data_IF_806565334258
#
_entry.id   IF_806565334258
#
_cell.length_a   1.000
_cell.length_b   1.000
_cell.length_c   1.000
_cell.angle_alpha   90.00
_cell.angle_beta   90.00
_cell.angle_gamma   90.00
#
_symmetry.space_group_name_H-M   'P 1'
#
loop_
_entity.id
_entity.type
_entity.pdbx_description
1 polymer ?
#
# COMPACT_ATOMS: atom_id res chain seq x y z
N UNK A 1 17.74 19.19 -11.40
CA UNK A 1 18.19 17.85 -11.80
C UNK A 1 17.36 17.15 -13.10
N UNK A 2 18.31 16.33 -14.01
CA UNK A 2 17.25 16.00 -14.81
C UNK A 2 16.26 14.87 -14.48
N UNK A 3 14.98 14.53 -14.56
CA UNK A 3 14.80 13.16 -15.27
C UNK A 3 15.30 11.75 -15.43
N UNK A 4 16.66 12.15 -16.26
CA UNK A 4 17.60 11.03 -16.20
C UNK A 4 18.30 11.53 -14.97
N UNK A 5 18.55 11.85 -14.24
CA UNK A 5 19.86 11.78 -12.84
C UNK A 5 18.75 11.04 -12.03
N UNK A 6 17.29 11.76 -11.90
CA UNK A 6 16.44 10.76 -10.67
C UNK A 6 16.58 9.40 -10.67
N UNK A 7 16.20 8.80 -12.10
CA UNK A 7 16.15 7.76 -12.67
C UNK A 7 17.29 7.01 -12.48
N UNK A 8 18.56 7.12 -12.85
CA UNK A 8 20.11 6.78 -12.25
C UNK A 8 20.12 6.40 -11.46
N UNK A 9 19.76 7.24 -10.34
CA UNK A 9 20.02 7.05 -9.19
C UNK A 9 19.13 5.84 -8.46
N UNK A 10 18.63 5.40 -8.46
CA UNK A 10 17.59 4.21 -8.54
C UNK A 10 18.44 2.54 -7.63
N UNK A 11 18.65 2.42 -6.73
CA UNK A 11 19.36 1.19 -6.49
C UNK A 11 18.52 -0.11 -6.52
N UNK A 12 17.25 -0.11 -5.92
CA UNK A 12 16.46 -0.93 -6.25
C UNK A 12 15.81 -1.38 -7.69
N UNK A 13 15.67 -2.43 -7.82
CA UNK A 13 15.40 -3.23 -8.97
C UNK A 13 14.13 -1.85 -9.68
N UNK A 14 14.38 -1.31 -10.66
CA UNK A 14 13.71 0.15 -11.30
C UNK A 14 11.90 -0.44 -11.26
N UNK A 15 12.29 -1.46 -12.32
CA UNK A 15 10.57 -2.10 -12.71
C UNK A 15 9.77 -2.73 -11.32
N UNK A 16 10.34 -3.28 -9.94
CA UNK A 16 10.02 -3.14 -8.98
C UNK A 16 9.41 -2.07 -7.99
N UNK A 17 10.01 -1.02 -8.46
CA UNK A 17 9.43 1.20 -7.99
C UNK A 17 8.32 1.34 -8.82
N UNK A 18 8.15 1.26 -9.93
CA UNK A 18 7.17 1.17 -11.29
C UNK A 18 6.24 0.35 -11.03
N UNK A 19 6.11 -0.96 -10.67
CA UNK A 19 4.98 -1.73 -10.64
C UNK A 19 4.41 -1.26 -8.72
N UNK A 20 4.96 -1.04 -7.41
CA UNK A 20 4.55 -0.24 -6.77
C UNK A 20 3.84 0.82 -6.80
N UNK A 21 4.43 1.49 -7.71
CA UNK A 21 4.15 2.81 -7.78
C UNK A 21 2.68 3.05 -8.25
N UNK A 22 2.33 1.97 -9.59
CA UNK A 22 1.12 1.49 -9.92
C UNK A 22 0.05 0.88 -9.20
N UNK A 23 0.84 0.22 -8.64
CA UNK A 23 -0.16 -0.54 -7.34
C UNK A 23 -0.74 0.42 -6.00
N UNK A 24 -0.16 1.79 -5.84
CA UNK A 24 -0.36 2.74 -4.84
C UNK A 24 -1.82 3.56 -5.70
N UNK A 25 -1.02 3.82 -6.98
CA UNK A 25 -2.06 4.30 -7.91
C UNK A 25 -3.61 3.76 -7.90
N UNK A 26 -3.91 2.54 -7.96
CA UNK A 26 -5.13 2.04 -8.19
C UNK A 26 -5.40 2.13 -6.73
N UNK A 27 -5.26 1.66 -5.63
CA UNK A 27 -5.42 1.88 -4.27
C UNK A 27 -5.73 3.44 -4.57
N UNK A 28 -5.36 4.90 -4.81
CA UNK A 28 -5.85 6.05 -4.88
C UNK A 28 -7.18 5.77 -5.59
N UNK A 29 -7.05 4.98 -6.87
CA UNK A 29 -8.30 5.09 -7.32
C UNK A 29 -9.72 4.54 -6.28
N UNK A 30 -9.30 3.18 -5.79
CA UNK A 30 -10.17 2.74 -4.73
C UNK A 30 -11.27 3.37 -3.95
N UNK A 31 -9.51 4.39 -2.76
CA UNK A 31 -10.29 5.15 -1.66
C UNK A 31 -10.53 6.66 -2.47
N UNK A 32 -10.77 6.92 -3.89
CA UNK A 32 -11.12 7.97 -4.20
C UNK A 32 -12.57 7.32 -4.62
N UNK A 33 -12.82 6.41 -5.33
CA UNK A 33 -14.00 5.79 -6.27
C UNK A 33 -15.36 5.76 -4.93
N UNK A 34 -14.36 4.95 -3.52
CA UNK A 34 -15.17 4.46 -2.38
C UNK A 34 -15.74 5.95 -1.41
N UNK A 35 -15.06 7.24 -2.05
CA UNK A 35 -15.90 8.15 -0.98
C UNK A 35 -16.89 8.96 -1.67
N UNK A 36 -17.07 8.97 -3.31
CA UNK A 36 -17.80 9.38 -4.31
C UNK A 36 -19.35 8.16 -3.97
N UNK A 37 -18.85 6.48 -3.81
CA UNK A 37 -19.71 5.15 -3.88
C UNK A 37 -19.41 4.38 -2.60
N UNK A 38 -19.58 4.60 -1.48
CA UNK A 38 -19.15 3.45 -0.49
C UNK A 38 -19.58 2.35 -0.90
N UNK A 39 -18.83 1.23 -0.32
CA UNK A 39 -19.12 -0.22 -0.88
C UNK A 39 -20.99 -0.41 -0.23
N UNK A 40 -21.61 -1.07 -0.24
CA UNK A 40 -23.22 -1.22 0.56
C UNK A 40 -22.49 -2.04 1.92
N UNK A 41 -21.37 -2.88 1.76
CA UNK A 41 -21.50 -3.41 2.91
C UNK A 41 -20.63 -2.41 4.24
N UNK A 42 -19.77 -1.98 3.72
CA UNK A 42 -19.32 -0.55 5.19
C UNK A 42 -20.37 0.17 5.38
N UNK A 43 -21.12 1.05 4.24
CA UNK A 43 -22.28 1.82 5.29
C UNK A 43 -23.61 0.79 5.80
N UNK A 44 -24.00 -0.41 5.42
CA UNK A 44 -24.42 -1.09 6.06
C UNK A 44 -23.80 -1.65 7.24
N UNK A 45 -23.14 -2.13 7.75
CA UNK A 45 -22.40 -2.83 8.61
C UNK A 45 -22.02 -2.01 10.06
N UNK A 46 -20.85 -0.73 9.05
CA UNK A 46 -20.27 0.49 10.37
C UNK A 46 -20.99 2.26 10.01
N UNK A 47 -21.50 2.11 9.33
CA UNK A 47 -21.81 3.56 9.23
C UNK A 47 -21.35 4.47 8.04
N UNK A 48 -22.04 5.44 7.40
CA UNK A 48 -21.27 6.55 6.82
C UNK A 48 -19.92 7.28 7.02
N UNK A 49 -20.15 7.42 8.26
CA UNK A 49 -19.46 8.29 8.44
C UNK A 49 -17.50 7.26 8.51
N UNK A 50 -17.78 6.15 9.04
CA UNK A 50 -16.74 5.06 9.29
C UNK A 50 -15.87 5.01 8.31
N UNK A 51 -17.42 4.64 6.88
CA UNK A 51 -16.78 4.54 5.40
C UNK A 51 -15.63 5.57 4.75
N UNK A 52 -16.32 6.69 5.36
CA UNK A 52 -15.54 7.87 4.75
C UNK A 52 -14.19 7.59 5.31
N UNK A 53 -14.07 7.56 6.78
CA UNK A 53 -12.73 7.43 8.03
C UNK A 53 -11.47 6.30 6.69
N UNK A 54 -12.56 4.98 6.83
CA UNK A 54 -11.79 4.54 5.98
C UNK A 54 -11.03 4.57 4.64
N UNK A 55 -11.84 5.16 3.63
CA UNK A 55 -11.56 5.90 2.76
C UNK A 55 -10.40 6.56 2.94
N UNK A 56 -10.18 7.22 3.85
CA UNK A 56 -8.90 8.45 3.83
C UNK A 56 -7.66 7.51 4.16
N UNK A 57 -7.92 6.47 4.74
CA UNK A 57 -6.42 5.62 5.30
C UNK A 57 -6.30 5.13 3.63
N UNK A 58 -6.74 4.55 2.71
CA UNK A 58 -6.65 4.45 1.25
C UNK A 58 -6.14 5.35 0.58
N UNK A 59 -6.39 6.74 1.12
CA UNK A 59 -6.00 7.76 -0.39
C UNK A 59 -4.58 8.29 0.51
N UNK A 60 -4.95 8.71 2.18
CA UNK A 60 -3.74 9.48 2.35
C UNK A 60 -2.03 8.37 2.19
N UNK A 61 -2.39 6.79 2.41
CA UNK A 61 -1.43 6.03 2.54
C UNK A 61 -1.22 5.63 1.13
N UNK A 62 -1.65 6.13 -0.05
CA UNK A 62 -1.80 5.82 -1.46
C UNK A 62 -0.56 7.16 -2.06
N UNK A 63 -1.04 8.07 -1.64
CA UNK A 63 -0.15 9.54 -1.58
C UNK A 63 1.17 9.41 -1.10
N UNK A 64 1.27 9.02 -0.13
CA UNK A 64 2.26 9.03 1.17
C UNK A 64 3.05 7.91 0.24
N UNK A 65 2.86 6.67 -0.19
CA UNK A 65 2.98 5.52 -1.00
C UNK A 65 3.96 6.02 -2.24
N UNK A 66 3.09 6.77 -3.14
CA UNK A 66 3.56 7.49 -4.58
C UNK A 66 4.80 8.19 -4.14
N UNK A 67 4.38 9.07 -3.29
CA UNK A 67 5.57 10.40 -2.82
C UNK A 67 6.85 9.19 -2.39
N UNK A 68 6.53 8.31 -1.39
CA UNK A 68 7.76 8.00 -1.12
C UNK A 68 8.68 6.96 -1.40
N UNK A 69 7.95 5.90 -2.73
CA UNK A 69 8.89 5.12 -3.55
C UNK A 69 9.50 5.75 -4.68
N UNK A 70 9.33 6.57 -5.22
CA UNK A 70 11.10 6.97 -6.18
C UNK A 70 12.27 7.58 -5.61
N UNK A 71 11.98 8.48 -4.38
CA UNK A 71 12.81 8.88 -3.59
C UNK A 71 13.21 7.63 -2.87
N UNK A 72 12.93 6.85 -2.32
CA UNK A 72 13.54 5.75 -1.10
C UNK A 72 13.53 6.03 -0.02
N UNK A 73 12.47 7.03 0.27
CA UNK A 73 12.14 7.42 1.50
C UNK A 73 11.36 6.11 2.11
N UNK A 74 11.71 5.27 2.75
CA UNK A 74 11.09 4.12 2.69
C UNK A 74 10.57 4.06 4.18
N UNK A 75 11.11 4.76 5.26
CA UNK A 75 10.29 4.96 6.52
C UNK A 75 8.85 5.76 6.01
N UNK A 76 8.59 6.60 5.12
CA UNK A 76 7.53 7.14 4.87
C UNK A 76 6.44 6.15 4.21
N UNK A 77 7.08 5.44 3.36
CA UNK A 77 6.44 4.47 2.57
C UNK A 77 5.78 3.09 3.23
N UNK A 78 6.82 2.87 4.66
CA UNK A 78 6.12 1.85 5.65
C UNK A 78 4.75 2.08 6.35
N UNK A 79 5.11 3.74 7.16
CA UNK A 79 3.60 4.61 7.22
C UNK A 79 2.70 4.22 6.30
N UNK A 80 2.51 4.78 5.32
CA UNK A 80 1.89 5.06 4.04
C UNK A 80 1.28 2.98 4.00
N UNK A 81 2.00 2.35 3.83
CA UNK A 81 1.89 1.04 3.84
C UNK A 81 1.00 0.21 4.91
N UNK A 82 1.61 0.75 6.52
CA UNK A 82 0.28 0.99 7.30
C UNK A 82 -1.02 1.41 7.74
N UNK A 83 -0.74 2.72 6.85
CA UNK A 83 -2.23 2.84 6.92
C UNK A 83 -3.56 2.07 5.54
N UNK A 84 -2.29 1.45 4.76
CA UNK A 84 -3.10 0.76 3.69
C UNK A 84 -3.62 -0.30 4.08
N UNK A 85 -3.06 -1.07 4.92
CA UNK A 85 -3.36 -2.64 5.90
C UNK A 85 -4.25 -2.28 6.85
N UNK A 86 -4.22 -1.64 7.94
CA UNK A 86 -5.53 -1.21 8.45
C UNK A 86 -6.89 -1.10 7.18
N UNK A 87 -6.79 0.36 6.87
CA UNK A 87 -7.66 0.11 6.07
C UNK A 87 -8.27 -1.46 5.14
N UNK A 88 -7.23 -1.91 4.71
CA UNK A 88 -7.45 -3.51 4.33
C UNK A 88 -8.00 -4.07 5.21
N UNK A 89 -7.36 -4.13 6.69
CA UNK A 89 -7.84 -4.58 7.74
C UNK A 89 -9.43 -4.68 8.05
N UNK A 90 -9.67 -3.32 8.25
CA UNK A 90 -11.07 -2.89 8.69
C UNK A 90 -11.88 -3.13 7.85
N UNK A 91 -11.88 -3.42 6.03
CA UNK A 91 -12.67 -4.08 4.73
C UNK A 91 -12.66 -5.79 5.48
N UNK A 92 -11.60 -6.37 5.53
CA UNK A 92 -11.69 -7.88 5.44
C UNK A 92 -12.41 -7.93 6.80
N UNK A 93 -12.15 -7.59 7.93
CA UNK A 93 -13.12 -7.59 9.20
C UNK A 93 -14.79 -7.54 9.07
N UNK A 94 -15.42 -6.25 8.30
CA UNK A 94 -16.13 -6.27 8.13
C UNK A 94 -16.92 -7.42 6.98
N UNK A 95 -16.53 -7.35 5.81
CA UNK A 95 -16.99 -8.36 5.24
C UNK A 95 -16.74 -9.92 5.96
N UNK A 96 -15.37 -10.27 6.49
CA UNK A 96 -16.14 -11.44 7.33
C UNK A 96 -17.37 -11.31 8.74
N UNK A 97 -17.95 -10.76 8.90
CA UNK A 97 -18.61 -10.07 9.96
C UNK A 97 -19.80 -10.13 9.19
N UNK A 98 -19.80 -9.47 8.46
CA UNK A 98 -21.33 -9.90 7.26
C UNK A 98 -21.26 -10.95 6.79
N UNK A 99 -20.78 -12.02 6.35
CA UNK A 99 -21.03 -13.27 6.05
C UNK A 99 -21.10 -14.13 7.17
N UNK A 100 -20.91 -13.93 8.40
CA UNK A 100 -21.42 -14.61 9.45
C UNK A 100 -22.61 -14.28 9.58
N UNK A 101 -23.28 -12.97 9.58
CA UNK A 101 -24.38 -12.67 10.12
C UNK A 101 -25.75 -12.76 9.04
N UNK A 102 -25.40 -11.88 8.43
CA UNK A 102 -26.39 -12.24 7.12
C UNK A 102 -27.12 -12.95 6.32
N UNK A 103 -26.75 -14.52 6.34
CA UNK A 103 -27.24 -15.76 6.16
C UNK A 103 -27.70 -15.74 4.94
N UNK A 104 -27.51 -15.30 3.75
CA UNK A 104 -27.71 -15.35 2.33
C UNK A 104 -26.87 -14.93 1.63
N UNK A 105 -25.72 -14.02 1.76
CA UNK A 105 -24.66 -13.71 0.79
C UNK A 105 -23.20 -13.97 1.22
N UNK A 106 -22.82 -15.02 0.35
CA UNK A 106 -20.90 -16.00 0.28
C UNK A 106 -20.37 -14.63 0.07
N UNK A 107 -19.76 -13.85 1.19
CA UNK A 107 -18.70 -12.80 0.69
C UNK A 107 -17.05 -13.18 0.30
N UNK A 108 -17.08 -14.70 0.67
CA UNK A 108 -15.57 -14.79 0.87
C UNK A 108 -14.72 -14.77 -0.41
N UNK A 109 -15.20 -14.02 -1.53
CA UNK A 109 -14.38 -13.76 -2.96
C UNK A 109 -13.55 -12.43 -2.17
N UNK A 110 -14.77 -11.74 -1.33
CA UNK A 110 -14.36 -10.32 -1.26
C UNK A 110 -13.09 -10.04 -0.10
N UNK A 111 -13.41 -11.32 0.87
CA UNK A 111 -12.33 -11.81 2.06
C UNK A 111 -11.07 -11.96 1.40
N UNK A 112 -11.20 -13.34 0.54
CA UNK A 112 -9.79 -13.60 -0.17
C UNK A 112 -9.28 -12.66 -1.21
N UNK A 113 -9.89 -11.59 -2.42
CA UNK A 113 -9.08 -10.68 -2.75
C UNK A 113 -8.93 -9.60 -1.46
N UNK A 114 -9.07 -8.52 -0.47
CA UNK A 114 -8.52 -8.24 0.55
C UNK A 114 -7.02 -9.05 0.53
N UNK A 115 -7.29 -10.30 1.26
CA UNK A 115 -6.48 -10.56 1.87
C UNK A 115 -5.04 -11.17 0.84
N UNK A 116 -5.29 -11.07 -0.27
CA UNK A 116 -4.63 -11.19 -1.18
C UNK A 116 -3.57 -9.70 -1.52
N UNK A 117 -4.32 -8.79 -1.79
CA UNK A 117 -4.29 -7.51 -1.49
C UNK A 117 -3.44 -6.93 -0.08
N UNK A 118 -3.71 -7.17 0.85
CA UNK A 118 -3.20 -7.04 2.07
C UNK A 118 -1.60 -7.37 1.80
N UNK A 119 -1.48 -9.15 1.40
CA UNK A 119 -0.18 -10.11 1.49
C UNK A 119 0.44 -9.08 0.53
N UNK A 120 0.24 -8.40 -0.78
CA UNK A 120 1.51 -7.79 -1.67
C UNK A 120 2.11 -6.25 -0.90
N UNK A 121 1.42 -5.73 -0.05
CA UNK A 121 1.87 -4.90 0.82
C UNK A 121 2.61 -5.23 1.74
N UNK A 122 1.85 -6.22 2.49
CA UNK A 122 2.62 -6.94 3.89
C UNK A 122 4.57 -7.18 2.98
N UNK A 123 4.76 -7.93 1.88
CA UNK A 123 5.88 -7.97 1.19
C UNK A 123 6.03 -7.28 0.92
N UNK A 124 5.65 -5.94 0.27
CA UNK A 124 6.65 -4.49 0.55
C UNK A 124 7.05 -4.19 1.84
N UNK A 125 6.53 -4.10 3.10
CA UNK A 125 6.65 -3.84 4.11
C UNK A 125 7.90 -4.34 4.85
N UNK A 126 7.95 -5.76 4.09
CA UNK A 126 9.50 -6.43 4.97
C UNK A 126 10.35 -6.43 3.91
N UNK A 127 9.92 -6.31 2.64
CA UNK A 127 11.41 -5.45 1.81
C UNK A 127 12.16 -4.38 2.74
N UNK A 128 11.44 -3.30 2.83
CA UNK A 128 11.80 -2.10 3.22
C UNK A 128 11.94 -1.84 4.86
N UNK A 129 11.29 -2.58 6.13
CA UNK A 129 11.88 -2.67 6.90
C UNK A 129 12.90 -2.34 7.65
N UNK A 130 14.25 -3.28 7.12
CA UNK A 130 15.87 -3.01 7.46
C UNK A 130 15.57 -1.99 7.63
N UNK A 131 15.91 -0.65 6.54
CA UNK A 131 16.64 0.58 6.98
C UNK A 131 15.34 1.75 6.40
N UNK A 132 15.77 3.32 6.76
CA UNK A 132 14.91 4.07 6.53
C UNK A 132 14.79 4.92 5.62
N UNK A 133 15.83 4.29 5.06
CA UNK A 133 16.32 5.05 3.52
C UNK A 133 16.88 3.93 2.37
N UNK A 134 16.52 3.89 1.20
CA UNK A 134 17.42 3.27 0.29
C UNK A 134 18.76 3.69 0.20
N UNK A 135 19.59 2.45 0.51
CA UNK A 135 20.58 2.19 0.18
C UNK A 135 21.20 2.73 -1.34
N UNK A 136 21.68 4.65 -1.02
CA UNK A 136 22.28 4.85 -2.09
C UNK A 136 23.76 4.67 -2.27
N UNK A 137 24.46 3.95 -3.31
CA UNK A 137 25.62 2.88 -3.47
C UNK A 137 26.79 4.07 -3.03
N UNK A 138 27.49 4.02 -2.21
CA UNK A 138 28.31 3.69 -2.32
C UNK A 138 29.35 2.59 -2.93
N UNK A 139 30.41 2.59 -3.02
CA UNK A 139 31.10 1.23 -3.59
C UNK A 139 31.37 0.58 -2.75
N UNK A 140 30.62 -1.31 -2.89
CA UNK A 140 30.74 -2.58 -1.73
C UNK A 140 32.30 -1.87 -1.05
N UNK A 141 32.17 -2.26 0.59
CA UNK A 141 33.52 -2.15 0.61
C UNK A 141 34.46 -3.26 -0.12
N UNK A 142 34.16 -4.20 -0.29
CA UNK A 142 34.99 -5.92 -0.75
C UNK A 142 35.29 -5.15 -2.06
N UNK A 143 34.99 -4.09 -2.62
CA UNK A 143 35.86 -3.47 -4.05
C UNK A 143 37.27 -2.77 -3.77
N UNK A 144 36.93 -2.66 -2.46
CA UNK A 144 38.49 -1.31 -1.61
C UNK A 144 39.52 -2.22 -1.64
N UNK A 145 39.79 -3.48 -1.35
CA UNK A 145 40.96 -4.11 -1.12
C UNK A 145 41.65 -4.36 -2.54
N UNK A 146 42.89 -3.39 -2.07
CA UNK A 146 44.03 -3.10 -3.30
C UNK A 146 44.30 -4.84 -3.72
N UNK A 147 44.39 -4.69 -4.74
CA UNK A 147 44.78 -5.86 -5.90
C UNK A 147 46.38 -6.14 -5.16
#
# INVERSE_FOLDING_TARGET
MSVRDIWESITEPRHLKTAYAAIYLIVLGIGAGSLVTPPAVMTGEIGELTSIAWSLLFIVGAIGGIVAVFPGWWWVERLAIGMILVGIGIYFAVVIWADMHDGGVTRYTQAGLSFLSGSVFYIRWLLIKKYSFEPRGGTPEWQQIPK
#
